data_IF_177391674594
#
_entry.id   IF_177391674594
#
_cell.length_a   1.000
_cell.length_b   1.000
_cell.length_c   1.000
_cell.angle_alpha   90.00
_cell.angle_beta   90.00
_cell.angle_gamma   90.00
#
_symmetry.space_group_name_H-M   'P 1'
#
loop_
_entity.id
_entity.type
_entity.pdbx_description
1 polymer ?
#
# COMPACT_ATOMS: atom_id res chain seq x y z
N UNK A 1 -27.40 24.40 0.16
CA UNK A 1 -26.31 23.11 0.05
C UNK A 1 -26.62 22.44 -1.18
N UNK A 2 -25.19 22.09 -1.68
CA UNK A 2 -25.17 21.22 -2.63
C UNK A 2 -25.07 19.62 -2.51
N UNK A 3 -25.52 19.13 -2.96
CA UNK A 3 -25.71 17.43 -2.97
C UNK A 3 -25.48 16.89 -4.29
N UNK A 4 -23.99 15.71 -3.86
CA UNK A 4 -22.96 15.35 -5.09
C UNK A 4 -23.75 13.89 -4.62
N UNK A 5 -24.95 13.39 -5.68
CA UNK A 5 -24.41 11.37 -6.03
C UNK A 5 -23.63 10.90 -6.19
N UNK A 6 -23.15 11.24 -6.85
CA UNK A 6 -21.90 10.18 -8.22
C UNK A 6 -20.75 11.18 -7.56
N UNK A 7 -19.58 10.51 -7.80
CA UNK A 7 -18.26 11.05 -8.15
C UNK A 7 -17.47 10.12 -8.46
N UNK A 8 -16.31 10.87 -9.38
CA UNK A 8 -15.06 9.41 -9.48
C UNK A 8 -13.64 9.87 -8.93
N UNK A 9 -13.00 8.55 -8.75
CA UNK A 9 -11.76 9.19 -8.16
C UNK A 9 -11.02 8.31 -8.56
N UNK A 10 -9.49 7.99 -8.36
CA UNK A 10 -8.49 7.23 -8.57
C UNK A 10 -7.63 6.50 -7.42
N UNK A 11 -7.72 5.28 -7.15
CA UNK A 11 -7.44 4.98 -5.50
C UNK A 11 -6.05 4.24 -6.19
N UNK A 12 -5.40 4.10 -4.98
CA UNK A 12 -3.80 3.40 -5.23
C UNK A 12 -3.22 2.66 -4.01
N UNK A 13 -3.44 1.62 -3.93
CA UNK A 13 -2.50 1.55 -2.27
C UNK A 13 -0.56 1.84 -2.75
N UNK A 14 -0.52 1.57 -1.49
CA UNK A 14 1.29 1.56 -1.62
C UNK A 14 1.93 1.03 -2.04
N UNK A 15 2.93 0.84 -2.75
CA UNK A 15 3.99 -0.18 -3.14
C UNK A 15 4.44 -0.50 -2.04
N UNK A 16 5.08 -1.76 -2.58
CA UNK A 16 6.07 -2.54 -1.41
C UNK A 16 7.33 -2.01 -1.40
N UNK A 17 8.16 -1.55 -0.19
CA UNK A 17 9.58 -0.96 -0.53
C UNK A 17 10.35 -1.98 -0.99
N UNK A 18 11.67 -2.17 -1.65
CA UNK A 18 12.57 -2.87 -1.89
C UNK A 18 13.54 -3.22 -0.80
N UNK A 19 13.66 -4.87 -1.19
CA UNK A 19 14.69 -5.33 -0.31
C UNK A 19 15.97 -4.79 -0.51
N UNK A 20 16.96 -4.65 0.44
CA UNK A 20 18.21 -4.38 0.29
C UNK A 20 19.45 -5.14 -0.66
N UNK A 21 20.04 -4.96 -0.77
CA UNK A 21 21.46 -5.80 -1.20
C UNK A 21 22.66 -4.96 -0.25
N UNK A 22 22.77 -5.50 0.57
CA UNK A 22 23.91 -5.24 1.77
C UNK A 22 24.69 -6.35 2.14
N UNK A 23 25.72 -6.02 2.99
CA UNK A 23 27.05 -7.19 3.16
C UNK A 23 27.38 -6.22 4.75
N UNK A 24 27.62 -7.12 5.30
CA UNK A 24 27.99 -6.11 6.61
C UNK A 24 29.49 -6.44 6.88
N UNK A 25 30.02 -5.01 7.31
CA UNK A 25 31.31 -4.27 6.90
C UNK A 25 31.67 -3.81 8.92
N UNK A 26 32.73 -4.77 9.22
CA UNK A 26 33.32 -3.81 10.20
C UNK A 26 34.97 -3.70 9.75
N UNK A 27 35.69 -3.37 10.77
CA UNK A 27 36.90 -2.72 10.16
C UNK A 27 38.24 -3.64 9.58
N UNK A 28 37.93 -4.81 10.98
CA UNK A 28 38.65 -6.01 10.68
C UNK A 28 37.94 -6.80 9.74
N UNK A 29 36.96 -7.36 9.63
CA UNK A 29 36.09 -7.93 8.72
C UNK A 29 35.89 -7.30 7.02
N UNK A 30 36.78 -8.16 6.10
CA UNK A 30 36.22 -7.77 4.70
C UNK A 30 35.60 -8.56 3.88
N UNK A 31 34.76 -9.37 4.76
CA UNK A 31 33.44 -10.48 3.92
C UNK A 31 32.94 -10.54 4.81
N UNK A 32 31.83 -9.94 4.90
CA UNK A 32 30.49 -10.31 5.98
C UNK A 32 29.63 -11.01 5.23
N UNK A 33 28.95 -11.21 6.15
CA UNK A 33 28.09 -12.20 5.09
C UNK A 33 26.54 -10.78 5.00
N UNK A 34 25.82 -11.03 3.90
CA UNK A 34 24.32 -10.60 3.31
C UNK A 34 23.80 -10.41 4.77
N UNK A 35 23.55 -9.01 4.81
CA UNK A 35 22.70 -8.41 5.94
C UNK A 35 21.46 -7.14 5.25
N UNK A 36 21.24 -7.38 4.22
CA UNK A 36 20.22 -6.62 3.88
C UNK A 36 18.84 -6.63 4.07
N UNK A 37 18.13 -5.86 4.46
CA UNK A 37 16.47 -5.92 5.16
C UNK A 37 16.02 -5.96 4.03
N UNK A 38 14.51 -6.46 4.48
CA UNK A 38 13.44 -6.07 3.59
C UNK A 38 12.68 -5.28 3.54
N UNK A 39 12.16 -4.88 2.08
CA UNK A 39 11.29 -3.70 2.34
C UNK A 39 9.95 -3.68 3.07
N UNK A 40 9.29 -2.68 3.58
CA UNK A 40 7.71 -2.82 4.09
C UNK A 40 6.78 -3.20 3.21
N UNK A 41 5.89 -2.93 3.83
CA UNK A 41 4.21 -3.59 3.00
C UNK A 41 3.86 -2.11 2.65
N UNK A 42 3.33 -1.90 1.63
CA UNK A 42 2.23 -0.85 1.40
C UNK A 42 1.16 -0.45 2.18
N UNK A 43 0.63 0.77 2.14
CA UNK A 43 -0.50 0.76 2.93
C UNK A 43 -1.04 0.12 2.04
N UNK A 44 -2.72 0.31 2.71
CA UNK A 44 -3.56 -0.47 1.86
C UNK A 44 -4.86 0.63 1.80
N UNK A 45 -5.67 0.61 1.03
CA UNK A 45 -7.03 1.53 1.15
C UNK A 45 -8.07 1.04 1.28
N UNK A 46 -8.58 1.81 2.60
CA UNK A 46 -9.72 1.74 3.18
C UNK A 46 -11.09 2.73 2.88
N UNK A 47 -12.19 1.81 2.59
CA UNK A 47 -12.87 3.33 2.88
C UNK A 47 -14.38 2.63 4.54
N UNK A 48 -14.43 4.01 4.77
CA UNK A 48 -15.20 4.04 6.15
C UNK A 48 -16.55 4.58 5.38
N UNK A 49 -17.44 4.07 6.02
CA UNK A 49 -18.85 4.76 6.29
C UNK A 49 -19.46 5.74 7.78
N UNK A 50 -19.13 7.17 7.04
CA UNK A 50 -19.03 7.86 8.26
C UNK A 50 -20.57 8.71 8.33
N UNK A 51 -21.28 7.99 9.27
CA UNK A 51 -22.69 8.96 9.43
C UNK A 51 -23.21 10.38 9.73
N UNK A 52 -21.39 11.22 9.69
CA UNK A 52 -21.96 12.69 9.69
C UNK A 52 -21.47 13.00 8.28
N UNK A 53 -21.04 12.02 7.33
CA UNK A 53 -21.27 13.13 5.86
C UNK A 53 -22.74 12.78 5.25
N UNK A 54 -22.99 13.51 4.50
CA UNK A 54 -23.99 13.22 3.92
C UNK A 54 -24.12 13.47 2.27
N UNK A 55 -22.95 13.98 1.39
CA UNK A 55 -22.84 14.41 0.33
C UNK A 55 -20.97 13.82 0.20
N UNK A 56 -21.06 13.83 -1.14
CA UNK A 56 -20.12 13.58 -1.87
C UNK A 56 -19.43 14.69 -2.88
N UNK A 57 -19.42 15.63 -2.28
CA UNK A 57 -19.09 17.12 -2.60
C UNK A 57 -17.21 17.14 -2.74
N UNK A 58 -17.05 17.13 -1.41
CA UNK A 58 -15.75 16.79 -1.63
C UNK A 58 -14.47 16.24 -2.71
N UNK A 59 -15.31 14.73 -3.00
CA UNK A 59 -14.62 13.88 -4.05
C UNK A 59 -14.74 15.02 -5.98
N UNK A 60 -15.51 15.74 -5.77
CA UNK A 60 -15.20 16.46 -6.58
C UNK A 60 -14.01 17.40 -7.00
N UNK A 61 -13.53 17.85 -5.85
CA UNK A 61 -11.83 18.62 -5.78
C UNK A 61 -10.86 17.84 -5.54
N UNK A 62 -11.27 16.62 -4.76
CA UNK A 62 -10.00 15.99 -4.34
C UNK A 62 -10.55 14.41 -5.02
N UNK A 63 -9.47 14.19 -6.15
CA UNK A 63 -9.45 13.02 -7.16
C UNK A 63 -8.48 12.09 -7.16
N UNK A 64 -7.40 12.11 -6.13
CA UNK A 64 -6.48 11.02 -6.45
C UNK A 64 -6.32 10.52 -4.89
N UNK A 65 -6.18 9.30 -4.60
CA UNK A 65 -5.69 8.62 -2.88
C UNK A 65 -4.77 7.84 -3.02
N UNK A 66 -3.76 8.19 -2.64
CA UNK A 66 -2.69 7.06 -2.56
C UNK A 66 -2.50 6.62 -0.84
N UNK A 67 -2.38 5.79 -0.72
CA UNK A 67 -1.76 4.96 0.67
C UNK A 67 -0.42 5.06 0.40
N UNK A 68 -0.50 5.11 1.44
CA UNK A 68 1.66 5.27 1.65
C UNK A 68 2.55 3.85 1.34
N UNK A 69 3.44 4.28 0.34
CA UNK A 69 4.35 3.41 0.57
C UNK A 69 5.12 2.40 1.39
N UNK A 70 5.44 1.45 1.21
CA UNK A 70 6.55 0.88 2.03
C UNK A 70 8.09 1.10 1.98
N UNK A 71 8.89 1.67 3.38
CA UNK A 71 9.82 2.30 2.72
C UNK A 71 10.83 0.76 2.78
N UNK A 72 12.24 1.10 2.12
CA UNK A 72 12.93 0.33 1.01
C UNK A 72 13.67 -0.54 2.41
N UNK A 73 14.37 -1.62 2.74
CA UNK A 73 14.95 -2.03 3.87
C UNK A 73 16.54 -1.68 3.34
N UNK A 74 17.31 -1.78 5.20
CA UNK A 74 18.87 -1.71 4.61
C UNK A 74 19.29 -2.27 4.97
N UNK A 75 20.72 -1.84 4.83
CA UNK A 75 22.08 -2.67 5.83
C UNK A 75 21.66 -2.90 7.15
N UNK A 76 22.15 -3.78 7.60
CA UNK A 76 22.19 -4.37 8.92
C UNK A 76 21.31 -4.72 9.33
N UNK A 77 20.49 -5.55 8.61
CA UNK A 77 19.10 -6.17 8.52
C UNK A 77 18.01 -5.41 9.23
N UNK A 78 18.17 -4.02 8.94
CA UNK A 78 17.07 -2.95 9.25
C UNK A 78 15.90 -3.12 8.21
N UNK A 79 14.66 -3.86 8.21
CA UNK A 79 13.49 -3.74 7.78
C UNK A 79 13.04 -2.41 7.59
N UNK A 80 12.45 -1.85 6.30
CA UNK A 80 11.69 -0.75 6.05
C UNK A 80 10.68 -1.15 6.54
N UNK A 81 9.72 -0.02 7.24
CA UNK A 81 8.87 0.52 7.81
C UNK A 81 7.26 -0.02 6.69
N UNK A 82 6.54 -0.55 7.43
CA UNK A 82 5.10 -0.47 6.57
C UNK A 82 4.26 0.64 6.61
N UNK A 83 4.15 0.74 5.18
CA UNK A 83 3.21 2.48 4.92
C UNK A 83 1.96 2.30 5.55
N UNK A 84 1.65 3.43 5.60
CA UNK A 84 0.20 3.75 6.46
C UNK A 84 -1.09 3.25 5.88
N UNK A 85 -2.02 2.78 6.11
CA UNK A 85 -3.31 2.73 5.51
C UNK A 85 -3.98 4.06 4.80
N UNK A 86 -4.28 4.26 4.10
CA UNK A 86 -5.26 5.45 4.03
C UNK A 86 -6.86 5.05 3.82
N UNK A 87 -7.29 5.05 4.86
CA UNK A 87 -8.70 5.74 4.72
C UNK A 87 -9.59 6.84 4.43
N UNK A 88 -10.77 6.63 3.20
CA UNK A 88 -11.47 7.10 2.96
C UNK A 88 -12.82 7.27 3.10
N UNK A 89 -13.13 8.45 3.73
CA UNK A 89 -14.13 8.46 4.59
C UNK A 89 -15.86 8.75 3.35
N UNK A 90 -16.90 7.94 3.33
CA UNK A 90 -17.60 8.33 2.30
C UNK A 90 -19.03 8.35 3.27
N UNK A 91 -19.97 9.03 2.95
CA UNK A 91 -21.36 9.01 3.38
C UNK A 91 -22.05 7.62 3.26
N UNK A 92 -22.81 7.30 4.76
CA UNK A 92 -23.52 5.66 4.62
C UNK A 92 -24.35 5.57 3.87
N UNK A 93 -24.39 4.51 3.23
CA UNK A 93 -24.95 3.93 1.50
C UNK A 93 -24.36 4.05 0.48
N UNK A 94 -23.55 4.66 0.69
CA UNK A 94 -22.28 4.60 -0.47
C UNK A 94 -21.98 3.70 -1.45
N UNK A 95 -22.26 3.17 -2.74
CA UNK A 95 -21.63 1.88 -3.23
C UNK A 95 -20.37 2.35 -3.62
N UNK A 96 -19.12 1.61 -3.98
CA UNK A 96 -17.73 1.44 -4.59
C UNK A 96 -18.08 0.67 -5.71
N UNK A 97 -18.11 1.70 -7.01
CA UNK A 97 -17.78 0.56 -8.10
C UNK A 97 -16.50 0.76 -8.71
N UNK A 98 -16.23 -0.48 -9.84
CA UNK A 98 -14.77 -0.52 -10.69
C UNK A 98 -15.41 0.39 -11.63
N UNK A 99 -15.09 1.24 -12.23
CA UNK A 99 -15.16 1.32 -13.33
C UNK A 99 -15.04 0.59 -14.49
N UNK A 100 -14.05 -0.10 -14.46
CA UNK A 100 -13.49 -1.01 -15.61
C UNK A 100 -14.33 -1.92 -15.64
N UNK A 101 -14.65 -2.66 -14.86
CA UNK A 101 -15.11 -3.93 -14.51
C UNK A 101 -16.51 -3.98 -14.31
N UNK A 102 -16.80 -2.44 -14.11
CA UNK A 102 -18.72 -2.48 -13.50
C UNK A 102 -19.10 -3.05 -12.27
N UNK A 103 -18.16 -3.85 -11.81
CA UNK A 103 -18.76 -4.60 -10.49
C UNK A 103 -18.59 -3.68 -9.69
N UNK A 104 -19.25 -3.78 -8.07
CA UNK A 104 -19.53 -3.18 -7.06
C UNK A 104 -18.57 -3.69 -6.31
N UNK A 105 -17.26 -2.68 -5.53
CA UNK A 105 -16.23 -3.45 -5.17
C UNK A 105 -16.72 -3.83 -3.16
N UNK A 106 -17.68 -2.53 -2.97
CA UNK A 106 -17.30 -2.14 -1.62
C UNK A 106 -18.83 -1.49 -1.53
N UNK A 107 -19.97 -2.00 -0.44
CA UNK A 107 -21.32 -0.99 -0.27
C UNK A 107 -21.21 -0.75 1.44
N UNK A 108 -21.29 0.30 1.51
CA UNK A 108 -21.11 1.14 3.06
C UNK A 108 -22.26 1.14 3.09
N UNK A 109 -23.01 0.17 3.61
CA UNK A 109 -24.54 0.41 4.24
C UNK A 109 -24.79 0.41 5.32
N UNK A 110 -23.60 1.02 6.24
CA UNK A 110 -23.84 0.52 7.67
C UNK A 110 -22.96 1.75 8.44
N UNK A 111 -23.37 2.12 9.29
CA UNK A 111 -22.84 3.24 9.81
C UNK A 111 -21.67 2.89 10.59
N UNK A 112 -19.64 3.13 9.94
CA UNK A 112 -18.79 2.78 11.13
C UNK A 112 -18.40 1.47 9.73
N UNK A 113 -19.02 1.21 8.90
CA UNK A 113 -18.22 -0.37 8.30
C UNK A 113 -17.08 0.46 7.51
N UNK A 114 -16.32 -0.33 7.74
CA UNK A 114 -15.01 -0.60 7.16
C UNK A 114 -14.59 -1.44 5.72
N UNK A 115 -14.05 -1.20 4.30
CA UNK A 115 -14.26 -2.19 4.07
C UNK A 115 -12.69 -2.01 3.13
N UNK A 116 -11.40 -3.07 3.27
CA UNK A 116 -10.35 -2.93 2.69
C UNK A 116 -10.83 -3.23 1.05
N UNK A 117 -10.36 -2.41 0.31
CA UNK A 117 -11.13 -2.38 -1.25
C UNK A 117 -9.69 -2.62 -2.14
N UNK A 118 -8.18 -2.04 -1.92
CA UNK A 118 -7.12 -2.43 -2.27
C UNK A 118 -6.04 -2.55 -1.12
N UNK A 119 -5.24 -3.67 -1.26
CA UNK A 119 -4.09 -4.29 -0.41
C UNK A 119 -2.86 -3.45 -1.06
N UNK A 120 -2.24 -3.55 -0.16
CA UNK A 120 -0.82 -2.51 -0.31
C UNK A 120 0.15 -3.62 -0.55
N UNK A 121 1.33 -3.10 -1.39
CA UNK A 121 2.14 -4.07 -2.46
C UNK A 121 2.88 -4.76 -1.32
N UNK A 122 3.49 -6.07 -1.03
CA UNK A 122 4.75 -7.05 -0.58
C UNK A 122 5.84 -6.29 -0.52
N UNK A 123 6.28 -5.86 0.64
CA UNK A 123 8.26 -5.65 0.65
C UNK A 123 8.75 -6.60 0.02
N UNK A 124 9.85 -6.29 -0.75
CA UNK A 124 10.83 -7.19 -1.40
C UNK A 124 11.54 -7.92 -0.21
N UNK A 125 12.45 -9.27 -0.53
CA UNK A 125 13.23 -9.31 0.64
C UNK A 125 14.27 -8.93 0.12
N UNK A 126 15.49 -8.74 1.43
CA UNK A 126 16.30 -8.62 1.57
C UNK A 126 17.47 -9.76 0.88
N UNK A 127 18.50 -9.22 0.33
CA UNK A 127 19.38 -10.14 0.41
C UNK A 127 19.98 -11.45 1.47
N UNK A 128 19.81 -11.02 2.37
CA UNK A 128 20.22 -12.00 3.87
C UNK A 128 18.81 -13.21 4.06
N UNK A 129 17.61 -12.83 3.11
CA UNK A 129 16.65 -13.76 2.86
C UNK A 129 17.13 -15.09 1.86
N UNK A 130 18.31 -14.54 1.21
CA UNK A 130 18.37 -15.80 -0.02
C UNK A 130 19.63 -16.77 0.09
N UNK A 131 20.69 -16.27 1.27
CA UNK A 131 21.77 -16.47 1.36
C UNK A 131 21.28 -18.07 2.24
N UNK A 132 22.42 -19.30 0.72
CA UNK A 132 21.81 -20.69 1.09
C UNK A 132 23.45 -21.01 1.39
N UNK A 133 23.54 -22.40 1.69
CA UNK A 133 25.11 -23.12 2.04
C UNK A 133 25.57 -22.94 0.73
N UNK A 134 24.91 -23.04 -0.91
CA UNK A 134 25.52 -23.15 -1.71
C UNK A 134 25.92 -21.56 -2.45
N UNK A 135 25.38 -20.93 -1.82
CA UNK A 135 25.25 -19.05 -1.94
C UNK A 135 25.25 -18.26 -0.95
N UNK A 136 26.18 -18.36 -0.33
CA UNK A 136 26.51 -17.45 0.99
C UNK A 136 26.49 -16.09 1.02
N UNK A 137 26.74 -15.16 -0.56
CA UNK A 137 27.00 -13.92 -0.24
C UNK A 137 26.18 -13.66 -1.84
N UNK A 138 25.13 -13.14 -1.59
CA UNK A 138 23.97 -13.39 -2.83
C UNK A 138 23.80 -11.62 -3.11
N UNK A 139 24.17 -11.23 -3.90
CA UNK A 139 24.54 -9.79 -4.64
C UNK A 139 23.16 -8.90 -4.66
N UNK A 140 21.98 -9.85 -4.84
CA UNK A 140 20.68 -9.23 -5.26
C UNK A 140 19.69 -9.34 -3.96
N UNK A 141 18.70 -8.98 -4.19
CA UNK A 141 17.28 -8.38 -3.40
C UNK A 141 16.26 -8.52 -4.11
N UNK A 142 15.10 -8.69 -3.66
CA UNK A 142 14.07 -8.41 -4.10
C UNK A 142 13.21 -7.29 -4.35
N UNK A 143 12.87 -6.49 -5.73
CA UNK A 143 11.97 -5.51 -5.71
C UNK A 143 10.70 -5.80 -5.03
N UNK A 144 10.31 -4.53 -4.28
CA UNK A 144 8.69 -4.31 -4.11
C UNK A 144 7.85 -4.18 -4.68
N UNK A 145 6.37 -5.40 -4.35
CA UNK A 145 5.60 -5.86 -5.25
C UNK A 145 5.14 -4.07 -5.56
N UNK A 146 4.95 -3.89 -7.13
CA UNK A 146 4.16 -2.56 -7.23
C UNK A 146 2.81 -2.64 -7.65
N UNK A 147 1.63 -1.89 -7.39
CA UNK A 147 -0.04 -1.55 -7.20
C UNK A 147 -0.01 -1.14 -8.21
N UNK A 148 -1.36 -1.35 -8.63
CA UNK A 148 -2.21 -0.91 -9.53
C UNK A 148 -3.10 0.60 -9.26
N UNK A 149 -3.30 1.59 -9.98
CA UNK A 149 -4.23 2.84 -9.97
C UNK A 149 -5.72 2.03 -10.53
N UNK A 150 -6.58 2.38 -10.16
CA UNK A 150 -7.65 1.97 -10.13
C UNK A 150 -8.81 3.41 -10.16
N UNK A 151 -9.89 3.11 -11.02
CA UNK A 151 -11.01 4.61 -11.03
C UNK A 151 -12.07 3.86 -10.49
N UNK A 152 -12.60 4.57 -9.41
CA UNK A 152 -13.97 3.95 -9.17
C UNK A 152 -14.89 5.33 -9.02
N UNK A 153 -16.40 4.66 -9.00
CA UNK A 153 -17.14 5.71 -8.86
C UNK A 153 -17.78 5.38 -7.67
N UNK A 154 -17.62 6.47 -6.83
CA UNK A 154 -18.93 6.27 -5.73
C UNK A 154 -20.26 6.91 -5.85
N UNK A 155 -21.23 6.20 -5.52
CA UNK A 155 -22.58 6.63 -5.59
C UNK A 155 -23.61 6.05 -4.59
#
# INVERSE_FOLDING_TARGET
MQFVDKARIIIKAGNGGDGCASFHREKYVSHGGPDGGDGGRGGNVVFLADENMNTLLDFKFARFFRAQNGENGRGNMQYGKSGENLVIKVPVGTRVRDVESGKIIADMNSPGRERTVLRGGRGGRGNAKFATPTKQAPRFAQGGQKTKEYEVELE
#
